data_IF_032913540448
#
_entry.id   IF_032913540448
#
_cell.length_a   1.000
_cell.length_b   1.000
_cell.length_c   1.000
_cell.angle_alpha   90.00
_cell.angle_beta   90.00
_cell.angle_gamma   90.00
#
_symmetry.space_group_name_H-M   'P 1'
#
loop_
_entity.id
_entity.type
_entity.pdbx_description
1 polymer ?
#
# COMPACT_ATOMS: atom_id res chain seq x y z
N UNK A 1 -6.35 -18.18 17.23
CA UNK A 1 -6.49 -17.22 16.46
C UNK A 1 -7.00 -15.90 16.99
N UNK A 2 -6.26 -15.11 17.61
CA UNK A 2 -6.64 -13.70 18.02
C UNK A 2 -7.09 -12.66 17.02
N UNK A 3 -8.01 -11.73 17.20
CA UNK A 3 -8.47 -11.05 16.25
C UNK A 3 -7.08 -9.88 15.92
N UNK A 4 -6.89 -9.93 15.06
CA UNK A 4 -5.53 -8.26 14.50
C UNK A 4 -6.30 -7.29 14.46
N UNK A 5 -6.22 -6.89 16.36
CA UNK A 5 -6.60 -5.40 16.20
C UNK A 5 -5.64 -4.42 15.17
N UNK A 6 -6.60 -3.53 14.64
CA UNK A 6 -6.55 -2.62 13.39
C UNK A 6 -5.02 -1.95 13.54
N UNK A 7 -4.35 -1.87 12.22
CA UNK A 7 -3.48 -0.66 12.08
C UNK A 7 -4.09 0.56 12.25
N UNK A 8 -2.81 1.24 12.82
CA UNK A 8 -2.74 2.13 13.70
C UNK A 8 -3.85 3.60 13.24
N UNK A 9 -4.39 3.92 13.94
CA UNK A 9 -5.50 5.12 13.99
C UNK A 9 -4.96 6.47 13.40
N UNK A 10 -3.57 6.66 12.97
CA UNK A 10 -3.16 7.70 13.37
C UNK A 10 -3.14 8.62 11.64
N UNK A 11 -2.99 7.32 10.50
CA UNK A 11 -3.40 7.97 9.58
C UNK A 11 -4.59 8.17 8.79
N UNK A 12 -5.86 8.02 9.62
CA UNK A 12 -7.31 8.24 8.95
C UNK A 12 -8.17 9.82 9.05
N UNK A 13 -7.17 10.41 10.49
CA UNK A 13 -7.54 12.02 10.30
C UNK A 13 -7.19 12.74 9.17
N UNK A 14 -6.01 12.60 8.61
CA UNK A 14 -5.81 13.20 7.42
C UNK A 14 -6.39 13.02 6.29
N UNK A 15 -7.03 11.97 6.31
CA UNK A 15 -7.83 11.27 4.73
C UNK A 15 -8.90 11.96 4.84
N UNK A 16 -9.59 12.52 5.98
CA UNK A 16 -11.07 13.19 6.13
C UNK A 16 -11.50 14.71 5.67
N UNK A 17 -10.76 14.87 5.88
CA UNK A 17 -10.48 17.04 6.01
C UNK A 17 -10.34 17.08 4.60
N UNK A 18 -9.62 16.83 3.35
CA UNK A 18 -9.47 17.36 2.06
C UNK A 18 -9.70 16.08 0.87
N UNK A 19 -11.01 15.73 1.06
CA UNK A 19 -11.44 15.13 -0.01
C UNK A 19 -12.40 16.16 -1.58
N UNK A 20 -12.11 16.91 -0.99
CA UNK A 20 -12.57 18.42 -1.98
C UNK A 20 -11.71 19.38 -3.20
N UNK A 21 -10.31 19.26 -2.36
CA UNK A 21 -9.66 20.48 -3.15
C UNK A 21 -7.93 19.93 -2.85
N UNK A 22 -7.87 18.74 -2.59
CA UNK A 22 -6.26 17.88 -2.99
C UNK A 22 -6.01 17.20 -4.23
N UNK A 23 -7.43 16.62 -4.33
CA UNK A 23 -7.23 15.43 -5.87
C UNK A 23 -7.75 15.90 -7.10
N UNK A 24 -6.89 16.59 -7.41
CA UNK A 24 -7.30 16.87 -9.16
C UNK A 24 -6.55 15.81 -9.86
N UNK A 25 -7.70 14.50 -9.67
CA UNK A 25 -7.00 13.03 -10.13
C UNK A 25 -7.02 11.81 -9.13
N UNK A 26 -6.56 10.58 -9.66
CA UNK A 26 -6.83 9.99 -8.80
C UNK A 26 -6.00 9.49 -8.06
N UNK A 27 -5.68 8.87 -6.72
CA UNK A 27 -4.53 8.55 -6.19
C UNK A 27 -3.33 7.69 -6.91
N UNK A 28 -3.86 6.91 -7.54
CA UNK A 28 -3.05 6.05 -8.69
C UNK A 28 -2.37 6.84 -9.33
N UNK A 29 -3.22 8.03 -10.12
CA UNK A 29 -2.58 8.77 -11.15
C UNK A 29 -1.37 9.51 -10.63
N UNK A 30 -1.30 10.35 -9.35
CA UNK A 30 -1.03 11.08 -8.94
C UNK A 30 0.80 10.55 -8.69
N UNK A 31 0.31 8.97 -8.03
CA UNK A 31 2.03 8.43 -7.55
C UNK A 31 2.44 7.69 -8.97
N UNK A 32 1.92 7.87 -10.25
CA UNK A 32 2.55 7.69 -11.17
C UNK A 32 2.86 8.55 -12.24
N UNK A 33 2.22 9.81 -11.74
CA UNK A 33 3.33 10.98 -12.05
C UNK A 33 3.96 11.99 -11.17
N UNK A 34 4.14 11.23 -10.09
CA UNK A 34 5.31 11.48 -8.89
C UNK A 34 6.51 10.84 -9.43
N UNK A 35 6.06 9.33 -9.25
CA UNK A 35 7.62 8.31 -9.67
C UNK A 35 8.09 8.67 -11.19
N UNK A 36 7.14 9.46 -12.07
CA UNK A 36 7.65 9.46 -13.49
C UNK A 36 8.70 10.47 -13.53
N UNK A 37 8.31 11.68 -12.44
CA UNK A 37 9.12 13.06 -12.78
C UNK A 37 10.21 12.68 -11.23
N UNK A 38 10.36 12.15 -10.66
CA UNK A 38 10.90 11.77 -9.88
C UNK A 38 12.50 11.15 -9.77
N UNK A 39 13.78 11.34 -9.43
CA UNK A 39 14.99 10.38 -9.10
C UNK A 39 14.78 9.09 -9.44
N UNK A 40 15.12 8.43 -10.67
CA UNK A 40 15.22 6.74 -10.66
C UNK A 40 15.62 6.05 -9.41
N UNK A 41 16.83 6.21 -9.01
CA UNK A 41 17.51 5.58 -7.80
C UNK A 41 16.19 5.79 -7.09
N UNK A 42 15.51 7.17 -6.49
CA UNK A 42 14.70 6.95 -4.99
C UNK A 42 13.58 6.07 -5.25
N UNK A 43 12.91 6.26 -6.73
CA UNK A 43 11.90 5.13 -7.11
C UNK A 43 12.38 3.72 -6.80
N UNK A 44 12.98 3.31 -7.35
CA UNK A 44 13.96 2.09 -7.08
C UNK A 44 14.16 1.96 -5.67
N UNK A 45 14.47 2.65 -4.55
CA UNK A 45 14.89 2.21 -3.62
C UNK A 45 13.64 2.42 -2.54
N UNK A 46 12.35 3.06 -3.19
CA UNK A 46 11.40 2.97 -2.36
C UNK A 46 10.51 1.82 -2.94
N UNK A 47 10.41 1.25 -3.85
CA UNK A 47 9.64 0.34 -5.05
C UNK A 47 10.63 -1.09 -3.79
N UNK A 48 12.12 -1.10 -3.79
CA UNK A 48 12.30 -2.54 -3.08
C UNK A 48 11.86 -2.19 -1.58
N UNK A 49 11.57 -1.11 -0.59
CA UNK A 49 11.25 -0.80 0.45
C UNK A 49 9.60 -1.69 0.37
N UNK A 50 8.81 -1.56 -0.49
CA UNK A 50 7.61 -2.01 -1.12
C UNK A 50 7.89 -3.51 -0.91
N UNK A 51 8.35 -3.84 -1.53
CA UNK A 51 8.62 -5.28 -2.05
C UNK A 51 9.67 -6.11 -1.06
N UNK A 52 10.25 -5.35 -0.10
CA UNK A 52 10.39 -6.12 1.06
C UNK A 52 8.91 -6.17 2.38
N UNK A 53 8.74 -5.78 2.47
CA UNK A 53 6.87 -5.29 2.86
C UNK A 53 6.19 -6.62 2.68
N UNK A 54 6.32 -6.86 1.15
CA UNK A 54 5.27 -8.01 0.65
C UNK A 54 5.91 -9.17 1.15
N UNK A 55 7.44 -9.38 0.72
CA UNK A 55 7.95 -10.68 0.81
C UNK A 55 7.33 -11.14 2.95
N UNK A 56 8.20 -9.64 3.76
CA UNK A 56 7.73 -10.35 5.14
C UNK A 56 6.28 -10.47 5.46
N UNK A 57 5.46 -9.76 5.07
CA UNK A 57 3.21 -10.55 4.79
C UNK A 57 3.59 -11.90 4.24
N UNK A 58 3.93 -12.17 3.18
CA UNK A 58 3.99 -13.44 2.74
C UNK A 58 4.55 -14.82 3.83
N UNK A 59 5.98 -14.30 4.12
CA UNK A 59 6.92 -15.04 5.47
C UNK A 59 5.56 -15.69 6.19
N UNK A 60 5.45 -14.03 7.26
CA UNK A 60 4.52 -14.14 8.29
C UNK A 60 2.96 -14.96 8.00
N UNK A 61 2.43 -14.89 6.73
CA UNK A 61 1.26 -15.36 6.54
C UNK A 61 1.53 -17.26 6.55
N UNK A 62 2.55 -17.23 5.74
CA UNK A 62 2.96 -18.77 5.62
C UNK A 62 3.68 -19.59 6.78
N UNK A 63 4.03 -18.90 7.74
CA UNK A 63 5.02 -19.17 8.71
C UNK A 63 4.77 -20.90 9.35
N UNK A 64 3.36 -20.74 9.65
CA UNK A 64 2.72 -21.53 10.84
C UNK A 64 1.82 -22.79 9.15
N UNK A 65 1.80 -22.41 8.34
CA UNK A 65 0.94 -23.16 7.43
C UNK A 65 1.78 -24.18 6.85
N UNK A 66 1.14 -25.70 6.11
CA UNK A 66 1.22 -26.83 5.41
C UNK A 66 1.87 -26.37 4.04
N UNK A 67 2.96 -27.51 3.74
CA UNK A 67 3.34 -27.47 2.12
C UNK A 67 2.27 -27.13 1.08
N UNK A 68 0.72 -27.28 1.36
CA UNK A 68 -0.26 -27.47 0.45
C UNK A 68 -0.72 -25.63 0.48
N UNK A 69 -0.02 -24.60 1.33
CA UNK A 69 -0.77 -23.64 1.45
C UNK A 69 -0.45 -22.48 0.01
N UNK A 70 -1.21 -22.23 -0.83
CA UNK A 70 -1.12 -21.72 -1.55
C UNK A 70 -1.61 -19.87 -1.56
N UNK A 71 -0.70 -19.22 -1.12
CA UNK A 71 -1.31 -17.69 -0.93
C UNK A 71 -1.97 -16.88 -1.69
N UNK A 72 -1.37 -17.44 -3.44
CA UNK A 72 -2.01 -16.61 -4.29
C UNK A 72 -3.21 -17.06 -4.69
N UNK A 73 -3.94 -18.35 -3.71
CA UNK A 73 -5.19 -18.71 -3.75
C UNK A 73 -6.06 -17.80 -2.79
N UNK A 74 -5.10 -17.85 -1.60
CA UNK A 74 -6.29 -16.69 -0.75
C UNK A 74 -5.90 -15.39 -1.03
N UNK A 75 -5.08 -14.80 -1.74
CA UNK A 75 -5.32 -13.56 -1.84
C UNK A 75 -6.16 -13.18 -2.92
N UNK A 76 -6.24 -13.96 -4.29
CA UNK A 76 -7.39 -14.03 -5.35
C UNK A 76 -8.98 -13.95 -4.51
N UNK A 77 -8.80 -15.14 -3.82
CA UNK A 77 -10.42 -15.40 -3.21
C UNK A 77 -10.41 -13.97 -2.25
N UNK A 78 -9.86 -13.45 -1.76
CA UNK A 78 -9.81 -12.20 -0.33
C UNK A 78 -10.10 -11.42 -1.76
N UNK A 79 -9.71 -10.55 -2.63
CA UNK A 79 -9.82 -9.86 -3.28
C UNK A 79 -11.35 -10.12 -4.09
N UNK A 80 -12.19 -11.31 -4.51
CA UNK A 80 -13.42 -11.10 -5.12
C UNK A 80 -14.35 -10.85 -3.72
N UNK A 81 -13.95 -11.08 -2.90
CA UNK A 81 -14.89 -10.69 -1.80
C UNK A 81 -14.97 -9.88 -0.98
N UNK A 82 -13.84 -8.88 -1.29
CA UNK A 82 -13.45 -7.43 -0.24
C UNK A 82 -13.26 -6.88 -1.56
N UNK A 83 -13.67 -6.44 -2.10
CA UNK A 83 -13.34 -5.41 -3.48
C UNK A 83 -13.16 -4.22 -2.96
N UNK A 84 -14.23 -3.50 -2.76
CA UNK A 84 -14.01 -1.99 -2.02
C UNK A 84 -13.26 -1.82 -1.35
N UNK A 85 -12.91 -2.96 -0.10
CA UNK A 85 -12.28 -2.14 1.03
C UNK A 85 -10.30 -2.77 0.82
N UNK A 86 -10.04 -4.14 -0.40
CA UNK A 86 -9.04 -3.94 -1.31
C UNK A 86 -8.83 -2.27 -2.15
N UNK A 87 -9.97 -1.69 -2.98
CA UNK A 87 -9.78 -0.44 -3.80
C UNK A 87 -9.79 0.75 -2.56
N UNK A 88 -10.17 0.68 -1.31
CA UNK A 88 -9.65 1.61 -0.21
C UNK A 88 -8.34 1.41 0.43
N UNK A 89 -7.80 0.24 0.54
CA UNK A 89 -6.58 0.08 0.76
C UNK A 89 -5.33 0.63 0.12
N UNK A 90 -5.62 -0.30 -1.49
CA UNK A 90 -4.71 0.42 -2.61
C UNK A 90 -4.94 2.03 -2.55
N UNK A 91 -5.80 3.25 -2.69
CA UNK A 91 -5.48 4.07 -2.82
C UNK A 91 -4.57 4.74 -1.62
N UNK A 92 -5.30 4.11 -0.01
CA UNK A 92 -4.19 4.76 0.80
C UNK A 92 -2.76 4.05 0.60
N UNK A 93 -2.73 3.02 0.04
CA UNK A 93 -0.85 2.58 0.17
C UNK A 93 -0.38 3.71 -1.23
N UNK A 94 -1.28 3.95 -2.03
CA UNK A 94 -1.05 5.15 -3.44
C UNK A 94 -0.32 6.55 -2.70
N UNK A 95 -1.36 6.59 -1.75
CA UNK A 95 -0.57 8.48 -0.92
C UNK A 95 0.53 8.37 -0.17
N UNK A 96 0.61 6.74 0.44
CA UNK A 96 1.86 6.44 0.96
C UNK A 96 3.33 6.63 0.72
N UNK A 97 3.33 5.68 -0.76
CA UNK A 97 4.09 6.03 -1.63
C UNK A 97 4.69 7.22 -2.21
N UNK A 98 3.14 7.95 -2.42
CA UNK A 98 3.64 9.56 -3.27
C UNK A 98 4.27 10.02 -1.91
N UNK A 99 3.92 10.22 -0.72
CA UNK A 99 4.42 10.53 0.25
C UNK A 99 5.99 10.67 0.65
N UNK A 100 6.54 8.90 0.26
CA UNK A 100 7.58 8.59 0.60
C UNK A 100 8.40 9.18 -0.59
N UNK A 101 8.22 9.26 -1.69
CA UNK A 101 9.04 9.80 -3.02
C UNK A 101 9.33 11.44 -2.53
N UNK A 102 7.86 12.04 -2.19
CA UNK A 102 8.22 13.46 -2.35
C UNK A 102 8.95 14.02 -1.07
N UNK A 103 9.08 13.29 0.10
CA UNK A 103 9.96 13.40 1.25
C UNK A 103 11.31 13.77 0.70
N UNK A 104 11.78 12.28 -0.02
CA UNK A 104 13.40 12.57 -0.32
C UNK A 104 13.48 13.58 -1.02
N UNK A 105 12.40 14.04 -2.13
CA UNK A 105 12.58 14.94 -2.92
C UNK A 105 12.90 16.37 -2.37
N UNK A 106 12.42 16.75 -1.36
CA UNK A 106 13.00 17.67 -0.49
C UNK A 106 13.81 17.93 0.27
N UNK A 107 14.85 16.72 0.32
CA UNK A 107 15.66 16.67 1.27
C UNK A 107 17.54 16.68 0.39
#
# INVERSE_FOLDING_TARGET
MGPFKGVNSMSKDWFLEDEDDIFIGSAKSKYFDIARSANKEIVEDEFDKLLEKLAVMELLLSKEMDEEFDINRVIKEYVIRNLDEVEQMKKGLYVELTGDIVTRLDS
#
